data_IF_717682477995
#
_entry.id   IF_717682477995
#
_cell.length_a   1.000
_cell.length_b   1.000
_cell.length_c   1.000
_cell.angle_alpha   90.00
_cell.angle_beta   90.00
_cell.angle_gamma   90.00
#
_symmetry.space_group_name_H-M   'P 1'
#
loop_
_entity.id
_entity.type
_entity.pdbx_description
1 polymer ?
#
# COMPACT_ATOMS: atom_id res chain seq x y z
N UNK A 1 -13.29 -1.36 -21.60
CA UNK A 1 -12.14 -1.26 -20.80
C UNK A 1 -11.26 -1.89 -19.54
N UNK A 2 -12.60 -2.26 -19.17
CA UNK A 2 -12.25 -2.98 -17.64
C UNK A 2 -12.30 -4.77 -18.12
N UNK A 3 -13.06 -4.99 -18.66
CA UNK A 3 -12.63 -6.34 -19.08
C UNK A 3 -11.29 -6.81 -19.18
N UNK A 4 -10.72 -5.87 -20.22
CA UNK A 4 -9.52 -5.59 -20.96
C UNK A 4 -8.52 -5.88 -19.40
N UNK A 5 -8.23 -5.11 -18.77
CA UNK A 5 -7.62 -5.03 -17.51
C UNK A 5 -7.47 -6.22 -16.88
N UNK A 6 -8.76 -6.86 -16.53
CA UNK A 6 -9.17 -7.63 -15.50
C UNK A 6 -8.29 -8.70 -16.45
N UNK A 7 -8.62 -9.03 -17.67
CA UNK A 7 -7.79 -10.08 -18.40
C UNK A 7 -6.45 -10.12 -18.39
N UNK A 8 -6.02 -8.52 -18.33
CA UNK A 8 -4.40 -8.92 -17.90
C UNK A 8 -4.07 -9.26 -16.64
N UNK A 9 -4.61 -8.74 -15.69
CA UNK A 9 -4.67 -9.40 -13.88
C UNK A 9 -4.24 -10.17 -14.24
N UNK A 10 -5.62 -11.15 -14.84
CA UNK A 10 -5.59 -12.98 -14.64
C UNK A 10 -4.18 -13.60 -14.88
N UNK A 11 -3.44 -12.93 -16.00
CA UNK A 11 -2.48 -13.80 -17.06
C UNK A 11 -1.34 -12.53 -16.26
N UNK A 12 -1.49 -12.00 -15.33
CA UNK A 12 -0.34 -11.54 -14.32
C UNK A 12 0.43 -11.88 -12.90
N UNK A 13 1.20 -12.95 -12.79
CA UNK A 13 1.59 -13.28 -11.61
C UNK A 13 1.82 -12.28 -10.86
N UNK A 14 2.16 -11.53 -11.02
CA UNK A 14 2.40 -10.01 -9.92
C UNK A 14 0.92 -9.79 -9.40
N UNK A 15 0.26 -9.36 -10.23
CA UNK A 15 -1.17 -8.93 -9.99
C UNK A 15 -2.25 -9.95 -9.30
N UNK A 16 -1.77 -11.07 -9.68
CA UNK A 16 -2.12 -12.03 -9.31
C UNK A 16 -1.98 -12.63 -7.60
N UNK A 17 -0.84 -12.11 -7.35
CA UNK A 17 -0.19 -12.41 -5.83
C UNK A 17 -0.48 -10.82 -5.16
N UNK A 18 -1.12 -9.40 -5.59
CA UNK A 18 -1.07 -8.57 -5.04
C UNK A 18 -3.13 -8.64 -4.72
N UNK A 19 -3.36 -9.37 -5.66
CA UNK A 19 -5.34 -9.33 -5.31
C UNK A 19 -5.46 -10.61 -4.37
N UNK A 20 -4.73 -11.05 -3.84
CA UNK A 20 -4.63 -12.08 -2.33
C UNK A 20 -4.46 -10.88 -1.37
N UNK A 21 -3.95 -9.56 -1.52
CA UNK A 21 -3.96 -8.91 -0.44
C UNK A 21 -5.23 -8.08 -0.31
N UNK A 22 -5.97 -7.96 0.85
CA UNK A 22 -7.42 -7.46 1.18
C UNK A 22 -7.37 -6.00 0.84
N UNK A 23 -8.25 -5.77 0.05
CA UNK A 23 -8.37 -4.42 -0.04
C UNK A 23 -7.81 -4.07 -1.76
N UNK A 24 -7.33 -5.20 -1.97
CA UNK A 24 -6.67 -5.23 -3.66
C UNK A 24 -7.51 -5.63 -4.54
N UNK A 25 -8.50 -5.37 -5.57
CA UNK A 25 -9.01 -5.92 -6.72
C UNK A 25 -7.68 -5.66 -7.93
N UNK A 26 -8.30 -6.11 -9.08
CA UNK A 26 -7.60 -6.25 -10.17
C UNK A 26 -7.08 -4.90 -10.72
N UNK A 27 -7.79 -3.87 -10.89
CA UNK A 27 -7.68 -2.78 -11.15
C UNK A 27 -6.13 -1.68 -10.25
N UNK A 28 -6.11 -2.04 -8.82
CA UNK A 28 -5.59 -1.40 -8.22
C UNK A 28 -4.25 -2.14 -8.47
N UNK A 29 -4.52 -3.79 -8.34
CA UNK A 29 -2.64 -4.61 -8.43
C UNK A 29 -2.31 -3.58 -9.86
N UNK A 30 -3.07 -3.23 -10.61
CA UNK A 30 -2.64 -3.65 -11.87
C UNK A 30 -1.92 -2.10 -12.15
N UNK A 31 -2.48 -1.06 -11.00
CA UNK A 31 -1.89 0.64 -11.09
C UNK A 31 -0.27 -0.15 -10.35
N UNK A 32 -0.23 -1.02 -9.26
CA UNK A 32 0.59 -1.16 -8.29
C UNK A 32 1.81 -1.80 -9.47
N UNK A 33 1.95 -2.82 -10.10
CA UNK A 33 2.58 -3.62 -11.04
C UNK A 33 3.44 -2.18 -11.93
N UNK A 34 2.38 -1.35 -12.42
CA UNK A 34 2.42 -0.55 -13.42
C UNK A 34 3.50 0.17 -12.92
N UNK A 35 3.06 0.90 -11.66
CA UNK A 35 4.61 2.16 -11.32
C UNK A 35 5.33 0.89 -10.58
N UNK A 36 5.43 -0.12 -10.00
CA UNK A 36 6.76 -0.55 -9.14
C UNK A 36 7.55 -1.12 -10.66
N UNK A 37 7.01 -1.48 -11.69
CA UNK A 37 7.67 -2.51 -12.78
C UNK A 37 8.85 -3.59 -12.07
N UNK A 38 9.26 -3.72 -11.46
CA UNK A 38 10.20 -4.51 -10.80
C UNK A 38 10.33 -4.46 -9.03
N UNK A 39 10.11 -5.05 -8.14
CA UNK A 39 10.07 -5.03 -7.05
C UNK A 39 11.62 -4.78 -6.94
N UNK A 40 12.74 -5.14 -7.31
CA UNK A 40 14.10 -5.17 -7.04
C UNK A 40 14.15 -3.98 -7.22
N UNK A 41 13.62 -3.06 -7.79
CA UNK A 41 14.01 -1.52 -7.78
C UNK A 41 14.32 -1.12 -6.24
N UNK A 42 13.52 -1.28 -5.42
CA UNK A 42 13.13 -1.28 -3.64
C UNK A 42 14.02 -2.25 -2.86
N UNK A 43 15.02 -1.52 -1.92
CA UNK A 43 15.73 -2.47 -1.42
C UNK A 43 14.86 -2.89 -0.18
N UNK A 44 14.38 -1.85 0.07
CA UNK A 44 13.57 -1.92 1.30
C UNK A 44 11.89 -2.07 1.26
N UNK A 45 10.87 -1.94 2.18
CA UNK A 45 9.66 -1.19 2.03
C UNK A 45 9.37 0.34 2.43
N UNK A 46 10.82 0.59 2.22
CA UNK A 46 11.06 1.96 3.34
C UNK A 46 10.84 2.95 2.08
N UNK A 47 12.02 2.28 0.91
CA UNK A 47 12.04 2.82 -0.45
C UNK A 47 10.85 3.31 -1.20
N UNK A 48 10.06 1.78 -1.17
CA UNK A 48 8.82 1.79 -1.70
C UNK A 48 7.82 2.79 -1.31
N UNK A 49 7.67 3.10 0.33
CA UNK A 49 6.88 3.88 0.95
C UNK A 49 6.90 5.53 0.65
N UNK A 50 8.62 5.58 0.83
CA UNK A 50 9.08 7.11 0.27
C UNK A 50 8.74 7.46 -1.74
N UNK A 51 8.79 6.16 -2.50
CA UNK A 51 8.43 6.66 -3.60
C UNK A 51 7.10 6.41 -3.91
N UNK A 52 6.08 6.36 -2.75
CA UNK A 52 4.70 6.73 -2.99
C UNK A 52 4.17 7.41 -2.31
N UNK A 53 5.32 8.13 -1.23
CA UNK A 53 4.85 9.30 -0.77
C UNK A 53 3.73 9.33 0.69
N UNK A 54 4.12 8.33 1.05
CA UNK A 54 3.32 7.52 2.27
C UNK A 54 4.11 7.75 3.26
N UNK A 55 5.59 7.34 3.72
CA UNK A 55 6.38 7.67 4.25
C UNK A 55 7.14 8.96 4.52
N UNK A 56 6.68 9.78 5.39
CA UNK A 56 7.38 11.26 5.90
C UNK A 56 9.22 10.62 5.66
N UNK A 57 9.84 12.10 4.69
CA UNK A 57 11.10 12.16 4.52
C UNK A 57 11.54 11.61 5.69
N UNK A 58 13.15 11.23 5.63
CA UNK A 58 13.48 11.33 7.10
C UNK A 58 14.65 12.90 7.36
N UNK A 59 14.76 13.36 5.91
CA UNK A 59 15.14 15.07 6.05
C UNK A 59 14.05 15.62 6.47
N UNK A 60 13.45 15.76 7.18
CA UNK A 60 11.79 16.16 7.72
C UNK A 60 12.72 16.86 9.00
N UNK A 61 13.65 15.57 9.48
CA UNK A 61 14.44 16.03 11.20
C UNK A 61 14.91 17.63 10.85
N UNK A 62 15.19 18.28 9.67
CA UNK A 62 16.18 19.32 9.13
C UNK A 62 15.00 20.51 8.62
N UNK A 63 14.15 19.75 8.18
CA UNK A 63 13.29 20.96 7.36
C UNK A 63 11.88 21.24 8.18
N UNK A 64 11.86 21.71 8.98
CA UNK A 64 10.55 21.67 10.36
C UNK A 64 9.39 21.67 9.80
N UNK A 65 9.22 23.17 8.86
CA UNK A 65 8.22 23.16 7.95
C UNK A 65 7.76 22.43 7.46
N UNK A 66 8.54 20.91 6.74
CA UNK A 66 7.97 20.28 6.03
C UNK A 66 7.09 19.32 6.51
N UNK A 67 7.51 18.98 7.66
CA UNK A 67 6.93 17.93 8.73
C UNK A 67 5.58 17.51 8.50
N UNK A 68 4.51 18.24 8.13
CA UNK A 68 2.87 17.78 8.20
C UNK A 68 2.53 17.33 6.74
N UNK A 69 3.67 17.46 5.51
CA UNK A 69 3.46 17.60 4.58
C UNK A 69 3.78 15.72 4.03
N UNK A 70 2.86 14.92 3.11
CA UNK A 70 3.28 14.24 2.23
C UNK A 70 4.08 14.36 1.01
N UNK A 71 5.11 13.69 1.44
CA UNK A 71 5.90 14.31 0.22
C UNK A 71 5.45 14.13 -1.49
N UNK A 72 5.44 15.14 -2.17
CA UNK A 72 4.91 14.67 -3.79
C UNK A 72 6.14 14.04 -4.87
N UNK A 73 7.37 14.07 -4.27
CA UNK A 73 8.16 13.08 -4.84
C UNK A 73 7.55 11.74 -5.32
N UNK A 74 7.86 11.35 -6.21
CA UNK A 74 7.58 9.83 -6.23
C UNK A 74 6.21 9.78 -7.18
N UNK A 75 5.56 8.32 -7.13
CA UNK A 75 4.30 8.09 -7.62
C UNK A 75 3.33 8.15 -6.80
N UNK A 76 2.67 9.50 -7.34
CA UNK A 76 1.13 9.50 -6.92
C UNK A 76 -0.08 8.62 -7.07
N UNK A 77 0.20 7.97 -8.18
CA UNK A 77 -0.62 6.82 -8.60
C UNK A 77 -0.50 5.71 -7.72
N UNK A 78 0.89 5.50 -7.47
CA UNK A 78 0.79 4.33 -6.31
C UNK A 78 -0.26 4.77 -4.99
N UNK A 79 0.07 5.71 -4.03
CA UNK A 79 -0.31 6.33 -3.47
C UNK A 79 -1.84 6.76 -3.46
N UNK A 80 -2.40 6.98 -4.57
CA UNK A 80 -3.93 6.97 -4.80
C UNK A 80 -4.57 5.33 -4.64
N UNK A 81 -3.66 4.63 -5.35
CA UNK A 81 -4.15 3.12 -5.41
C UNK A 81 -4.00 2.59 -4.47
N UNK A 82 -2.97 2.57 -2.87
CA UNK A 82 -2.67 2.57 -1.91
C UNK A 82 -4.02 3.18 -0.90
N UNK A 83 -3.93 4.09 -1.05
CA UNK A 83 -5.59 4.68 -0.51
C UNK A 83 -7.12 4.21 -0.60
N UNK A 84 -6.81 4.03 -2.03
CA UNK A 84 -7.78 3.59 -2.58
C UNK A 84 -8.60 2.32 -1.73
N UNK A 85 -7.31 1.28 -1.88
CA UNK A 85 -7.14 -0.25 -1.30
C UNK A 85 -7.67 0.37 0.38
N UNK A 86 -7.01 1.19 0.87
CA UNK A 86 -7.03 1.41 2.46
C UNK A 86 -8.79 1.60 2.98
N UNK A 87 -9.05 2.36 2.13
CA UNK A 87 -10.39 3.08 1.75
C UNK A 87 -11.69 1.18 2.09
N UNK A 88 -11.47 0.31 1.96
CA UNK A 88 -12.40 -0.75 1.71
C UNK A 88 -12.18 -1.78 3.29
N UNK A 89 -10.87 -1.49 3.71
CA UNK A 89 -10.26 -2.40 4.82
C UNK A 89 -11.77 -1.73 5.76
N UNK A 90 -12.04 -0.77 6.13
CA UNK A 90 -12.89 -0.89 7.22
C UNK A 90 -14.31 -1.88 7.17
N UNK A 91 -15.13 -2.44 5.73
CA UNK A 91 -15.60 -2.74 5.80
C UNK A 91 -15.68 -4.24 5.51
N UNK A 92 -14.52 -4.37 5.58
CA UNK A 92 -14.09 -6.06 6.03
C UNK A 92 -13.99 -6.20 7.51
N UNK A 93 -14.62 -8.17 7.66
CA UNK A 93 -14.47 -8.26 9.05
C UNK A 93 -13.66 -9.25 9.16
N UNK A 94 -13.39 -8.72 10.35
CA UNK A 94 -11.86 -9.97 11.20
C UNK A 94 -10.87 -10.13 10.46
N UNK A 95 -10.00 -9.04 10.12
CA UNK A 95 -9.32 -9.17 9.29
C UNK A 95 -8.33 -8.01 9.93
N UNK A 96 -6.83 -8.60 10.18
CA UNK A 96 -5.99 -7.81 11.09
C UNK A 96 -6.05 -6.43 10.62
N UNK A 97 -6.05 -5.73 9.60
CA UNK A 97 -6.02 -4.80 8.88
C UNK A 97 -7.38 -4.01 9.31
N UNK A 98 -8.43 -4.96 9.32
CA UNK A 98 -9.12 -4.06 9.65
C UNK A 98 -9.64 -3.46 11.19
N UNK A 99 -9.03 -4.78 12.05
CA UNK A 99 -8.57 -4.58 13.36
C UNK A 99 -7.47 -3.13 13.69
N UNK A 100 -6.76 -2.85 12.94
CA UNK A 100 -5.65 -1.85 13.24
C UNK A 100 -6.28 -1.03 12.49
N UNK A 101 -7.23 -0.87 11.84
CA UNK A 101 -7.72 0.65 10.95
C UNK A 101 -8.33 1.12 12.42
N UNK A 102 -9.63 0.34 13.11
CA UNK A 102 -10.62 0.68 14.06
C UNK A 102 -9.60 1.14 15.16
N UNK A 103 -8.69 0.53 15.82
CA UNK A 103 -7.52 1.42 16.59
C UNK A 103 -7.42 2.35 16.16
N UNK A 104 -6.84 2.95 15.28
CA UNK A 104 -6.49 4.39 14.97
C UNK A 104 -7.27 4.64 14.47
N UNK A 105 -8.59 4.83 14.45
CA UNK A 105 -9.68 5.89 13.97
C UNK A 105 -9.90 6.53 15.23
N UNK A 106 -9.72 5.35 16.16
CA UNK A 106 -10.24 6.00 17.35
C UNK A 106 -9.16 7.21 18.28
N UNK A 107 -7.78 7.02 17.72
CA UNK A 107 -6.78 7.42 18.26
C UNK A 107 -6.23 8.69 17.93
N UNK A 108 -6.18 8.67 16.59
CA UNK A 108 -6.01 9.58 15.63
C UNK A 108 -6.63 10.13 14.38
N UNK A 109 -8.32 9.72 14.55
CA UNK A 109 -9.02 9.82 13.35
C UNK A 109 -9.04 9.37 11.80
N UNK A 110 -9.89 9.68 11.34
CA UNK A 110 -10.03 8.98 9.73
C UNK A 110 -9.33 9.38 9.08
N UNK A 111 -8.66 10.37 8.71
CA UNK A 111 -7.09 10.84 7.92
C UNK A 111 -6.06 10.13 8.17
N UNK A 112 -5.68 9.73 9.46
CA UNK A 112 -4.78 9.30 9.94
C UNK A 112 -4.68 7.88 9.67
N UNK A 113 -6.06 7.33 9.75
CA UNK A 113 -6.06 6.03 10.52
C UNK A 113 -6.16 5.41 8.56
N UNK A 114 -6.48 6.31 7.68
CA UNK A 114 -7.02 5.72 5.97
C UNK A 114 -5.10 5.64 5.82
N UNK A 115 -4.14 6.23 6.04
CA UNK A 115 -2.90 6.85 5.36
C UNK A 115 -2.00 5.40 6.40
N UNK A 116 -2.30 5.41 7.09
CA UNK A 116 -1.37 4.45 8.27
C UNK A 116 -1.77 2.98 7.67
N UNK A 117 -2.97 2.90 7.21
CA UNK A 117 -3.48 1.68 7.07
C UNK A 117 -3.03 1.23 4.96
N UNK A 118 -3.15 2.33 4.60
CA UNK A 118 -2.54 2.17 3.00
C UNK A 118 -0.61 2.06 3.15
N UNK A 119 -0.21 2.29 4.17
CA UNK A 119 1.06 2.34 4.32
C UNK A 119 1.37 0.76 4.94
N UNK A 120 0.80 0.25 5.72
CA UNK A 120 0.57 -1.29 5.82
C UNK A 120 0.18 -2.09 4.75
N UNK A 121 -0.98 -1.74 4.27
CA UNK A 121 -0.75 -2.43 2.62
C UNK A 121 0.56 -2.31 1.73
N UNK A 122 0.54 -0.69 1.95
CA UNK A 122 2.06 -0.91 1.21
C UNK A 122 3.14 -2.03 1.41
N UNK A 123 3.06 -2.30 3.07
CA UNK A 123 4.47 -2.92 3.58
C UNK A 123 4.10 -4.57 2.98
N UNK A 124 3.00 -4.97 2.76
CA UNK A 124 2.26 -6.16 2.72
C UNK A 124 2.71 -6.52 1.12
N UNK A 125 2.57 -5.46 0.04
CA UNK A 125 2.19 -5.52 -1.51
C UNK A 125 3.68 -6.14 -1.22
N UNK A 126 4.57 -4.90 -0.37
CA UNK A 126 6.32 -5.37 -0.74
C UNK A 126 6.98 -6.58 -0.65
N UNK A 127 6.35 -7.11 0.83
CA UNK A 127 6.77 -8.53 1.41
C UNK A 127 5.88 -9.87 -0.27
N UNK A 128 4.63 -9.58 -0.27
CA UNK A 128 4.20 -10.24 -1.23
C UNK A 128 5.19 -10.62 -2.74
N UNK A 129 5.40 -9.08 -3.12
CA UNK A 129 6.28 -9.59 -4.36
C UNK A 129 7.38 -9.67 -4.35
N UNK A 130 8.05 -9.20 -2.95
CA UNK A 130 9.77 -9.66 -2.57
C UNK A 130 9.79 -11.40 -2.53
N UNK A 131 8.86 -11.73 -1.86
CA UNK A 131 8.97 -12.97 -1.23
C UNK A 131 8.56 -14.02 -2.78
N UNK A 132 7.41 -13.27 -3.38
CA UNK A 132 6.68 -14.39 -4.98
C UNK A 132 5.74 -15.35 -3.79
N UNK A 133 5.25 -14.86 -3.17
CA UNK A 133 3.85 -15.55 -2.16
C UNK A 133 2.53 -15.18 -2.11
N UNK A 134 1.90 -15.56 -1.83
CA UNK A 134 0.45 -15.01 -0.91
C UNK A 134 0.64 -13.78 0.40
N UNK A 135 -0.67 -13.18 0.21
CA UNK A 135 -0.92 -12.65 1.28
C UNK A 135 -0.67 -13.38 2.53
N UNK A 136 -0.31 -13.03 3.36
CA UNK A 136 -0.47 -13.83 4.86
C UNK A 136 -0.06 -12.72 6.20
N UNK A 137 -0.98 -12.54 7.01
CA UNK A 137 -0.87 -11.89 8.47
C UNK A 137 0.00 -12.33 9.24
N UNK A 138 0.90 -12.73 8.90
CA UNK A 138 2.23 -13.32 9.52
C UNK A 138 3.51 -12.58 8.91
N UNK A 139 3.42 -11.94 7.91
CA UNK A 139 4.81 -11.20 7.60
C UNK A 139 4.70 -9.87 8.22
N UNK A 140 6.00 -9.63 8.93
CA UNK A 140 6.46 -8.48 9.60
C UNK A 140 6.35 -7.39 9.10
N UNK A 141 5.00 -6.79 9.84
CA UNK A 141 4.35 -5.50 9.20
C UNK A 141 4.61 -4.91 10.51
N UNK A 142 5.45 -3.56 10.51
CA UNK A 142 5.72 -2.51 11.19
C UNK A 142 3.81 -2.08 11.58
N UNK A 143 3.76 -2.25 13.01
CA UNK A 143 2.75 -1.28 13.34
C UNK A 143 2.60 0.01 13.43
#
# INVERSE_FOLDING_TARGET
MTKRIRAIADNNPMAQLLMTIPGIGYIIAMYIVAEIENISRFPSYRRMGSYAGLIPSLRASGCKERRGKITKQGSSYLRTALIEAAQVIPRMKKSKLSVFFRKRIVRAGYQSAIVATAHKLLQYAYYVLKNQMPYSEEYPVSA
#
